data_IF_664418298499
#
_entry.id   IF_664418298499
#
_cell.length_a   1.000
_cell.length_b   1.000
_cell.length_c   1.000
_cell.angle_alpha   90.00
_cell.angle_beta   90.00
_cell.angle_gamma   90.00
#
_symmetry.space_group_name_H-M   'P 1'
#
loop_
_entity.id
_entity.type
_entity.pdbx_description
1 polymer ?
#
# COMPACT_ATOMS: atom_id res chain seq x y z
N UNK A 1 -1.20 4.83 -4.14
CA UNK A 1 0.32 4.26 -3.52
C UNK A 1 0.03 4.60 -2.33
N UNK A 2 1.01 3.66 -1.71
CA UNK A 2 0.82 3.38 0.09
C UNK A 2 1.78 4.02 0.41
N UNK A 3 2.02 4.72 1.74
CA UNK A 3 3.58 5.27 2.38
C UNK A 3 3.33 4.32 3.93
N UNK A 4 4.00 3.46 4.05
CA UNK A 4 4.34 3.72 5.53
C UNK A 4 5.56 4.84 5.98
N UNK A 5 5.40 4.92 7.23
CA UNK A 5 6.53 6.14 8.24
C UNK A 5 6.71 5.69 9.47
N UNK A 6 8.10 5.18 9.58
CA UNK A 6 8.44 4.56 10.80
C UNK A 6 9.42 5.71 11.25
N UNK A 7 8.78 6.07 12.35
CA UNK A 7 9.62 7.62 13.19
C UNK A 7 10.50 6.96 14.27
N UNK A 8 11.54 7.82 13.87
CA UNK A 8 12.32 7.68 14.78
C UNK A 8 12.12 7.74 16.58
N UNK A 9 11.11 8.45 16.68
CA UNK A 9 10.51 8.51 18.48
C UNK A 9 9.04 6.91 17.81
N UNK A 10 9.24 6.49 17.15
CA UNK A 10 8.37 5.46 16.76
C UNK A 10 7.62 4.41 18.39
N UNK A 11 8.41 4.27 18.99
CA UNK A 11 8.31 3.81 20.38
C UNK A 11 6.64 4.52 21.22
N UNK A 12 6.76 6.05 21.05
CA UNK A 12 6.20 6.83 21.57
C UNK A 12 4.14 6.43 21.52
N UNK A 13 3.64 6.00 20.10
CA UNK A 13 2.78 4.94 19.68
C UNK A 13 2.89 3.54 20.54
N UNK A 14 3.97 3.12 20.68
CA UNK A 14 4.04 2.02 21.64
C UNK A 14 3.74 1.87 22.86
N UNK A 15 4.39 3.24 23.02
CA UNK A 15 4.51 3.61 24.80
C UNK A 15 3.37 3.74 25.21
N UNK A 16 1.92 3.99 24.66
CA UNK A 16 0.64 4.20 24.69
C UNK A 16 -0.21 3.18 25.43
N UNK A 17 0.36 2.19 24.58
CA UNK A 17 0.25 0.29 24.21
C UNK A 17 0.72 -0.83 25.10
N UNK A 18 1.49 -0.40 26.29
CA UNK A 18 2.23 -1.14 26.86
C UNK A 18 1.91 -2.38 27.42
N UNK A 19 0.43 -2.22 27.67
CA UNK A 19 -0.33 -2.90 28.56
C UNK A 19 -0.88 -4.38 27.70
N UNK A 20 -1.05 -3.99 26.19
CA UNK A 20 -1.18 -5.04 25.68
C UNK A 20 0.29 -6.02 24.88
N UNK A 21 -0.44 -6.56 24.05
CA UNK A 21 0.88 -7.86 23.19
C UNK A 21 0.81 -7.03 22.23
N UNK A 22 1.82 -7.47 21.60
CA UNK A 22 2.17 -6.81 19.96
C UNK A 22 1.34 -7.12 19.12
N UNK A 23 0.96 -8.74 19.50
CA UNK A 23 0.04 -8.70 18.51
C UNK A 23 -1.46 -8.31 18.64
N UNK A 24 -2.38 -8.06 19.77
CA UNK A 24 -3.31 -7.19 19.65
C UNK A 24 -3.15 -5.57 19.34
N UNK A 25 -1.94 -5.33 19.67
CA UNK A 25 -1.74 -3.70 19.17
C UNK A 25 -1.86 -3.40 17.85
N UNK A 26 -1.17 -4.64 16.32
CA UNK A 26 -1.52 -4.81 15.65
C UNK A 26 -3.05 -4.99 14.90
N UNK A 27 -3.96 -5.93 15.77
CA UNK A 27 -5.26 -6.23 15.60
C UNK A 27 -5.97 -3.85 15.88
N UNK A 28 -5.58 -3.74 16.94
CA UNK A 28 -6.25 -2.79 17.47
C UNK A 28 -5.52 -1.32 16.06
N UNK A 29 -4.70 -1.33 15.66
CA UNK A 29 -3.72 -0.68 14.85
C UNK A 29 -4.50 -0.80 12.98
N UNK A 30 -5.01 -2.16 13.02
CA UNK A 30 -5.56 -2.06 11.69
C UNK A 30 -6.86 -2.95 11.68
N UNK A 31 -7.61 -2.32 12.84
CA UNK A 31 -9.10 -3.24 12.84
C UNK A 31 -10.06 -2.82 11.90
N UNK A 32 -10.06 -1.31 11.27
CA UNK A 32 -10.90 -0.87 10.55
C UNK A 32 -10.55 -1.17 9.13
N UNK A 33 -9.11 -2.00 8.44
CA UNK A 33 -8.52 -1.75 7.57
C UNK A 33 -7.29 -0.59 7.49
N UNK A 34 -7.52 0.09 7.85
CA UNK A 34 -6.59 1.44 7.79
C UNK A 34 -5.92 1.38 8.62
N UNK A 35 -4.77 2.28 8.64
CA UNK A 35 -3.99 2.39 9.68
C UNK A 35 -4.59 3.43 10.75
N UNK A 36 -4.54 3.10 12.08
CA UNK A 36 -5.19 4.10 12.58
C UNK A 36 -4.42 5.08 13.55
N UNK A 37 -3.01 5.01 13.56
CA UNK A 37 -2.09 6.31 13.73
C UNK A 37 -2.07 7.04 12.47
N UNK A 38 -2.26 6.75 11.31
CA UNK A 38 -2.05 7.46 10.54
C UNK A 38 -2.82 8.46 9.96
N UNK A 39 -4.06 7.77 10.39
CA UNK A 39 -5.22 8.87 10.47
C UNK A 39 -6.03 9.94 11.69
N UNK A 40 -4.52 9.32 12.73
CA UNK A 40 -4.51 10.48 13.73
C UNK A 40 -4.38 11.45 13.67
N UNK A 41 -3.38 11.88 12.42
CA UNK A 41 -2.47 13.14 12.03
C UNK A 41 -3.45 13.73 11.73
N UNK A 42 -3.10 15.45 12.16
CA UNK A 42 -3.88 16.70 11.98
C UNK A 42 -4.06 16.83 10.30
N UNK A 43 -3.47 16.39 9.46
CA UNK A 43 -3.47 16.31 8.15
C UNK A 43 -4.81 15.74 7.58
N UNK A 44 -5.27 14.44 8.34
CA UNK A 44 -6.39 13.36 8.03
C UNK A 44 -7.62 13.96 8.43
N UNK A 45 -7.63 14.95 10.06
CA UNK A 45 -8.64 15.43 10.00
C UNK A 45 -9.57 16.38 9.33
N UNK A 46 -11.03 16.89 9.91
CA UNK A 46 -11.85 17.31 8.57
C UNK A 46 -11.34 18.50 9.28
N UNK A 47 -10.89 19.55 8.35
CA UNK A 47 -10.83 21.08 9.24
C UNK A 47 -11.97 21.73 9.27
N UNK A 48 -12.05 22.49 9.75
CA UNK A 48 -13.63 23.75 10.38
C UNK A 48 -14.26 24.15 8.95
N UNK A 49 -13.24 24.73 7.72
CA UNK A 49 -13.82 24.88 6.70
C UNK A 49 -14.65 23.73 5.78
N UNK A 50 -13.75 22.93 6.12
CA UNK A 50 -14.55 21.64 5.17
C UNK A 50 -15.87 21.11 6.20
N UNK A 51 -15.93 20.92 7.02
CA UNK A 51 -16.76 20.94 7.87
C UNK A 51 -18.29 21.73 7.29
N UNK A 52 -17.78 23.31 7.37
CA UNK A 52 -18.53 24.21 6.73
C UNK A 52 -19.10 24.23 5.84
N UNK A 53 -18.05 23.61 4.75
CA UNK A 53 -18.97 23.11 3.29
C UNK A 53 -19.42 21.82 3.48
N UNK A 54 -19.54 20.95 4.20
CA UNK A 54 -20.40 20.01 4.03
C UNK A 54 -21.71 20.68 4.50
N UNK A 55 -21.97 21.51 5.05
CA UNK A 55 -23.24 21.77 5.51
C UNK A 55 -23.86 23.12 4.32
N UNK A 56 -22.90 23.10 3.30
CA UNK A 56 -23.48 24.12 2.41
C UNK A 56 -24.25 23.33 0.76
N UNK A 57 -25.38 24.26 0.55
CA UNK A 57 -26.08 23.27 -0.66
C UNK A 57 -25.24 23.39 -1.82
N UNK A 58 -25.23 22.30 -2.76
CA UNK A 58 -24.64 22.33 -4.25
C UNK A 58 -25.94 22.45 -5.09
N UNK A 59 -25.81 23.07 -5.93
CA UNK A 59 -26.75 22.57 -7.28
C UNK A 59 -26.74 20.91 -8.00
N UNK A 60 -27.80 20.88 -7.72
CA UNK A 60 -27.61 19.51 -8.44
C UNK A 60 -29.48 18.98 -9.08
N UNK A 61 -29.65 19.35 -10.16
CA UNK A 61 -30.22 19.50 -11.65
C UNK A 61 -31.15 20.42 -11.53
N UNK A 62 -30.59 21.79 -10.73
CA UNK A 62 -31.31 22.63 -10.64
C UNK A 62 -31.89 23.10 -9.14
N UNK A 63 -32.07 22.01 -8.25
CA UNK A 63 -32.30 21.90 -7.01
C UNK A 63 -31.31 22.10 -5.90
N UNK A 64 -31.25 22.75 -5.01
CA UNK A 64 -30.62 22.69 -3.85
C UNK A 64 -30.22 21.74 -2.68
N UNK A 65 -29.43 20.66 -3.05
CA UNK A 65 -29.48 19.61 -1.80
C UNK A 65 -28.28 20.09 -1.09
N UNK A 66 -27.70 19.17 0.07
CA UNK A 66 -26.89 19.12 0.48
C UNK A 66 -26.05 17.78 1.00
N UNK A 67 -25.18 17.59 0.41
CA UNK A 67 -24.13 16.63 0.74
C UNK A 67 -24.32 15.59 2.09
N UNK A 68 -24.82 14.53 2.31
CA UNK A 68 -24.65 14.04 4.13
C UNK A 68 -23.63 12.86 3.93
N UNK A 69 -23.10 12.26 2.82
CA UNK A 69 -22.16 11.19 3.00
C UNK A 69 -21.81 10.40 1.69
N UNK A 70 -20.85 9.90 1.36
CA UNK A 70 -20.44 9.20 0.06
C UNK A 70 -20.66 7.47 0.86
N UNK A 71 -21.86 6.99 0.34
CA UNK A 71 -22.12 5.65 0.68
C UNK A 71 -21.22 4.84 -0.24
N UNK A 72 -20.69 4.65 -1.55
CA UNK A 72 -20.55 3.49 -2.36
C UNK A 72 -19.38 4.65 -3.45
N UNK A 73 -18.71 3.89 -3.56
CA UNK A 73 -17.92 3.89 -5.39
C UNK A 73 -18.03 3.47 -6.43
N UNK A 74 -17.90 3.49 -7.51
CA UNK A 74 -17.85 2.83 -8.91
C UNK A 74 -16.55 3.63 -9.64
N UNK A 75 -16.26 2.36 -10.57
CA UNK A 75 -14.89 2.91 -11.72
C UNK A 75 -16.45 3.65 -12.81
N UNK A 76 -15.71 4.66 -13.34
CA UNK A 76 -16.07 5.28 -14.88
C UNK A 76 -15.05 5.91 -15.76
N UNK A 77 -14.53 4.52 -16.84
CA UNK A 77 -14.14 5.01 -17.34
C UNK A 77 -12.49 4.84 -16.96
N UNK A 78 -11.64 5.95 -16.51
CA UNK A 78 -10.21 6.24 -16.41
C UNK A 78 -10.69 6.90 -15.11
N UNK A 79 -11.66 7.10 -14.37
CA UNK A 79 -12.31 7.87 -13.11
C UNK A 79 -12.72 7.12 -12.28
N UNK A 80 -13.67 8.07 -11.23
CA UNK A 80 -14.52 7.16 -10.43
C UNK A 80 -15.60 8.09 -10.41
N UNK A 81 -17.18 7.10 -9.90
CA UNK A 81 -18.06 7.95 -9.92
C UNK A 81 -18.25 7.43 -8.20
N UNK A 82 -19.33 8.48 -7.27
CA UNK A 82 -19.42 8.23 -5.66
C UNK A 82 -21.07 8.32 -5.79
N UNK A 83 -21.18 7.36 -4.94
CA UNK A 83 -22.64 7.59 -4.59
C UNK A 83 -23.11 8.36 -3.47
N UNK A 84 -23.98 8.96 -3.78
CA UNK A 84 -24.06 10.49 -2.75
C UNK A 84 -25.41 10.11 -2.08
N UNK A 85 -25.55 9.99 -0.70
CA UNK A 85 -26.92 10.40 0.28
C UNK A 85 -26.73 12.01 0.48
N UNK A 86 -28.14 12.33 0.29
CA UNK A 86 -28.57 13.89 0.64
C UNK A 86 -29.24 13.65 1.84
N UNK A 87 -29.22 14.78 2.58
CA UNK A 87 -29.32 15.15 3.97
C UNK A 87 -30.90 14.93 3.74
N UNK A 88 -31.49 14.17 4.66
CA UNK A 88 -33.09 14.34 4.49
C UNK A 88 -34.14 13.56 3.59
N UNK A 89 -33.79 12.97 2.77
CA UNK A 89 -33.71 12.50 1.44
C UNK A 89 -33.42 10.34 2.20
N UNK A 90 -34.36 9.92 1.07
CA UNK A 90 -34.43 8.46 1.74
C UNK A 90 -33.48 8.12 0.50
N UNK A 91 -32.77 6.61 0.94
CA UNK A 91 -31.19 6.50 0.09
C UNK A 91 -31.97 5.87 -1.70
N UNK A 92 -33.46 5.64 -1.57
CA UNK A 92 -33.78 5.84 -2.63
C UNK A 92 -33.63 6.77 -3.64
N UNK A 93 -33.25 8.02 -3.43
CA UNK A 93 -32.75 9.37 -3.95
C UNK A 93 -30.94 9.49 -4.28
N UNK A 94 -30.91 9.01 -3.78
CA UNK A 94 -29.07 9.01 -3.90
C UNK A 94 -28.62 8.92 -5.45
N UNK A 95 -27.70 9.89 -5.38
CA UNK A 95 -27.19 10.23 -6.68
C UNK A 95 -25.63 9.90 -7.30
N UNK A 96 -25.45 9.16 -8.57
CA UNK A 96 -24.01 8.73 -8.49
C UNK A 96 -23.38 10.06 -9.47
N UNK A 97 -22.91 10.77 -8.78
CA UNK A 97 -22.07 11.73 -8.74
C UNK A 97 -20.40 11.36 -9.51
N UNK A 98 -19.94 12.21 -10.92
CA UNK A 98 -17.98 11.93 -11.00
C UNK A 98 -17.47 12.47 -10.07
N UNK A 99 -16.33 12.03 -9.67
CA UNK A 99 -15.60 12.70 -8.76
C UNK A 99 -15.00 14.52 -9.06
N UNK A 100 -14.76 14.63 -10.46
CA UNK A 100 -14.48 15.92 -11.46
C UNK A 100 -15.90 17.21 -10.87
N UNK A 101 -16.52 16.54 -10.49
CA UNK A 101 -17.87 17.39 -10.29
C UNK A 101 -18.25 17.82 -8.75
N UNK A 102 -17.83 16.99 -8.01
CA UNK A 102 -17.62 16.99 -6.55
C UNK A 102 -15.99 17.60 -6.49
N UNK A 103 -15.47 17.57 -7.08
CA UNK A 103 -13.78 18.46 -6.85
C UNK A 103 -14.57 19.97 -7.46
N UNK A 104 -15.31 20.37 -8.38
CA UNK A 104 -15.59 21.53 -8.29
C UNK A 104 -16.35 21.85 -7.47
N UNK A 105 -16.79 21.04 -6.60
CA UNK A 105 -17.61 21.73 -5.42
C UNK A 105 -16.67 21.53 -4.11
N UNK A 106 -15.86 21.40 -4.15
CA UNK A 106 -14.90 21.49 -3.12
C UNK A 106 -15.10 20.18 -1.96
N UNK A 107 -15.34 19.05 -2.72
CA UNK A 107 -15.44 17.78 -1.90
C UNK A 107 -14.11 16.97 -1.53
N UNK A 108 -12.65 17.64 -1.90
CA UNK A 108 -11.79 16.71 -2.48
C UNK A 108 -11.41 15.87 -0.79
N UNK A 109 -11.49 16.13 0.18
CA UNK A 109 -11.82 15.46 1.20
C UNK A 109 -12.74 14.28 1.72
N UNK A 110 -13.66 14.52 1.63
CA UNK A 110 -14.52 13.45 1.15
C UNK A 110 -14.67 12.50 0.65
N UNK A 111 -13.79 13.01 -0.68
CA UNK A 111 -13.50 11.73 -2.25
C UNK A 111 -12.34 10.92 -1.22
N UNK A 112 -11.02 11.46 -0.63
CA UNK A 112 -10.63 11.00 -0.06
C UNK A 112 -10.47 10.12 0.83
N UNK A 113 -11.42 10.57 1.99
CA UNK A 113 -12.09 9.67 2.89
C UNK A 113 -12.54 8.26 2.52
N UNK A 114 -13.66 8.48 1.06
CA UNK A 114 -14.24 7.62 0.64
C UNK A 114 -13.53 7.03 -0.12
N UNK A 115 -12.55 7.45 -0.71
CA UNK A 115 -11.57 6.12 -1.44
C UNK A 115 -10.78 5.84 -0.41
N UNK A 116 -9.91 5.60 0.66
CA UNK A 116 -9.15 5.42 2.00
C UNK A 116 -10.36 4.56 2.53
N UNK A 117 -11.51 4.44 2.76
CA UNK A 117 -12.42 3.20 3.39
C UNK A 117 -12.74 2.23 2.23
N UNK A 118 -12.95 2.00 0.95
CA UNK A 118 -12.69 1.42 -0.03
C UNK A 118 -11.69 0.89 0.10
N UNK A 119 -10.35 1.15 -0.07
CA UNK A 119 -8.75 0.74 0.35
C UNK A 119 -8.52 0.59 1.25
N UNK A 120 -9.44 0.49 2.29
CA UNK A 120 -9.28 -0.37 3.71
C UNK A 120 -10.06 -1.24 3.65
N UNK A 121 -11.39 -2.02 3.05
CA UNK A 121 -12.09 -2.96 2.60
C UNK A 121 -11.51 -4.01 2.24
N UNK A 122 -10.77 -3.65 0.85
CA UNK A 122 -10.04 -4.40 -0.08
C UNK A 122 -8.80 -4.94 1.00
N UNK A 123 -8.20 -3.96 1.87
CA UNK A 123 -7.01 -4.51 2.81
C UNK A 123 -7.42 -5.53 3.57
N UNK A 124 -8.64 -5.14 4.20
CA UNK A 124 -9.08 -6.46 4.69
C UNK A 124 -9.46 -8.18 4.69
N UNK A 125 -9.96 -7.54 3.46
CA UNK A 125 -10.78 -8.65 2.23
C UNK A 125 -9.32 -9.61 2.06
N UNK A 126 -8.27 -8.65 1.51
CA UNK A 126 -6.92 -9.29 0.85
C UNK A 126 -5.80 -10.51 2.54
N UNK A 127 -6.30 -9.56 3.65
CA UNK A 127 -5.25 -9.88 4.58
C UNK A 127 -6.14 -9.43 6.28
N UNK A 128 -6.58 -10.62 6.47
CA UNK A 128 -7.76 -10.29 7.29
C UNK A 128 -6.81 -9.98 8.61
N UNK A 129 -7.17 -9.21 9.52
CA UNK A 129 -6.62 -8.66 10.84
C UNK A 129 -6.98 -9.87 12.09
N UNK A 130 -6.53 -11.28 11.88
CA UNK A 130 -6.90 -12.14 12.72
C UNK A 130 -5.39 -12.20 13.49
N UNK A 131 -5.74 -13.08 14.98
CA UNK A 131 -4.29 -12.99 15.93
C UNK A 131 -3.61 -13.78 15.01
N UNK A 132 -4.31 -15.24 14.28
CA UNK A 132 -3.44 -15.89 13.60
C UNK A 132 -3.00 -15.49 12.42
N UNK A 133 -3.24 -14.83 11.84
CA UNK A 133 -2.49 -13.82 10.61
C UNK A 133 -1.54 -12.98 11.09
N UNK A 134 -1.90 -11.98 12.49
CA UNK A 134 -0.51 -11.03 12.69
C UNK A 134 0.81 -12.23 13.29
N UNK A 135 0.20 -13.18 13.45
CA UNK A 135 1.60 -14.53 14.71
C UNK A 135 2.34 -14.36 13.52
N UNK A 136 1.86 -14.90 12.31
CA UNK A 136 2.65 -15.06 11.35
C UNK A 136 3.58 -14.01 10.79
N UNK A 137 2.86 -12.82 10.66
CA UNK A 137 3.71 -11.56 9.98
C UNK A 137 4.69 -11.17 11.01
N UNK A 138 4.55 -11.43 12.32
CA UNK A 138 5.42 -11.04 13.42
C UNK A 138 6.63 -12.01 13.42
N UNK A 139 5.97 -13.32 13.22
CA UNK A 139 7.03 -14.21 12.78
C UNK A 139 8.38 -14.24 11.60
N UNK A 140 8.07 -13.66 10.67
CA UNK A 140 8.66 -12.93 9.61
C UNK A 140 9.37 -11.95 10.37
N UNK A 141 9.23 -11.14 11.11
CA UNK A 141 10.16 -9.96 11.49
C UNK A 141 10.82 -10.77 13.14
N UNK A 142 11.08 -11.94 13.03
CA UNK A 142 12.09 -12.73 14.31
C UNK A 142 11.20 -12.56 15.65
N UNK A 143 9.95 -12.06 15.48
CA UNK A 143 9.32 -12.29 16.59
C UNK A 143 8.17 -13.47 17.01
N UNK A 144 8.47 -14.32 17.64
CA UNK A 144 7.81 -15.83 17.71
C UNK A 144 6.64 -15.32 19.11
N UNK A 145 5.78 -16.37 19.20
CA UNK A 145 4.67 -16.18 20.09
C UNK A 145 4.69 -15.77 21.46
N UNK A 146 5.88 -16.24 21.87
CA UNK A 146 6.27 -16.27 22.85
C UNK A 146 6.45 -14.42 23.24
N UNK A 147 6.64 -13.75 22.60
CA UNK A 147 6.77 -12.25 22.78
C UNK A 147 5.90 -11.86 21.72
N UNK A 148 5.37 -12.33 20.96
CA UNK A 148 4.30 -11.72 20.08
C UNK A 148 2.55 -11.79 20.33
N UNK A 149 2.35 -13.05 21.18
CA UNK A 149 1.16 -13.34 21.71
C UNK A 149 0.88 -13.57 23.16
N UNK A 150 2.03 -13.89 23.75
CA UNK A 150 2.24 -14.02 25.09
C UNK A 150 2.70 -12.89 26.21
N UNK A 151 3.62 -12.34 25.59
CA UNK A 151 4.24 -11.52 26.44
C UNK A 151 3.22 -10.03 25.67
N UNK A 152 3.59 -9.23 27.19
CA UNK A 152 3.20 -7.69 26.90
C UNK A 152 4.39 -7.06 26.22
N UNK A 153 3.81 -5.73 25.79
CA UNK A 153 4.65 -4.93 25.09
C UNK A 153 6.02 -4.34 26.21
N UNK A 154 5.18 -4.24 27.33
CA UNK A 154 5.71 -3.78 28.87
C UNK A 154 7.53 -4.40 28.84
N UNK A 155 7.42 -5.92 28.43
CA UNK A 155 8.15 -6.72 28.73
C UNK A 155 8.99 -7.10 27.44
N UNK A 156 8.95 -6.63 26.39
CA UNK A 156 9.88 -6.31 25.71
C UNK A 156 11.00 -5.43 25.37
N UNK A 157 11.85 -6.32 24.68
CA UNK A 157 13.59 -4.96 24.96
C UNK A 157 13.13 -4.10 23.73
N UNK A 158 14.13 -3.24 23.65
CA UNK A 158 14.08 -2.06 22.78
C UNK A 158 13.81 -2.51 21.33
N UNK A 159 14.92 -3.43 21.24
CA UNK A 159 15.16 -3.98 19.37
C UNK A 159 13.43 -4.90 19.74
N UNK A 160 13.26 -5.49 20.27
CA UNK A 160 11.84 -6.24 20.08
C UNK A 160 10.57 -5.40 19.80
N UNK A 161 10.53 -4.52 20.44
CA UNK A 161 9.82 -3.14 19.77
C UNK A 161 9.94 -2.82 18.78
N UNK A 162 11.26 -2.68 18.19
CA UNK A 162 11.49 -2.18 17.14
C UNK A 162 10.64 -3.13 16.01
N UNK A 163 11.27 -4.38 15.78
CA UNK A 163 10.02 -5.35 15.58
C UNK A 163 8.92 -4.91 15.24
N UNK A 164 8.16 -5.08 16.23
CA UNK A 164 6.50 -4.74 16.29
C UNK A 164 6.62 -3.54 15.60
N UNK A 165 7.22 -2.30 15.53
CA UNK A 165 7.02 -0.58 14.71
C UNK A 165 7.10 -1.38 12.97
N UNK A 166 8.06 -1.86 12.84
CA UNK A 166 8.94 -2.37 11.46
C UNK A 166 7.44 -3.28 11.02
N UNK A 167 6.72 -4.46 11.49
CA UNK A 167 6.04 -4.93 11.56
C UNK A 167 4.68 -4.60 10.82
N UNK A 168 4.20 -3.34 12.05
CA UNK A 168 3.12 -2.90 11.96
C UNK A 168 2.91 -1.72 10.46
N UNK A 169 4.09 -0.77 10.36
CA UNK A 169 4.23 -0.33 9.63
C UNK A 169 4.15 -1.23 8.05
N UNK A 170 4.83 -2.54 7.87
CA UNK A 170 4.69 -3.03 6.87
C UNK A 170 3.61 -4.25 6.54
N UNK A 171 2.02 -4.00 7.43
CA UNK A 171 1.62 -4.80 7.43
C UNK A 171 0.44 -4.94 6.66
N UNK A 172 -0.10 -3.44 5.62
CA UNK A 172 -0.41 -2.89 4.48
C UNK A 172 -0.21 -3.02 3.04
N UNK A 173 1.28 -3.76 2.96
CA UNK A 173 2.73 -4.17 2.18
C UNK A 173 2.94 -2.52 1.56
N UNK A 174 2.81 -1.68 2.25
CA UNK A 174 3.41 -0.04 1.54
C UNK A 174 3.78 -0.08 0.40
N UNK A 175 3.90 0.90 -0.40
CA UNK A 175 5.10 0.84 -1.84
C UNK A 175 5.76 1.42 -1.66
N UNK A 176 5.83 2.37 -0.62
CA UNK A 176 7.26 3.47 -0.26
C UNK A 176 7.32 3.12 1.43
N UNK A 177 8.67 2.89 1.82
CA UNK A 177 8.95 2.40 3.43
C UNK A 177 9.90 3.96 3.62
N UNK A 178 9.21 4.81 4.49
CA UNK A 178 10.03 6.12 5.19
C UNK A 178 10.77 5.48 6.56
N UNK A 179 12.03 5.15 6.25
CA UNK A 179 12.96 4.76 7.92
C UNK A 179 13.32 6.26 8.55
N UNK A 180 12.99 6.95 9.22
CA UNK A 180 13.51 7.51 10.42
C UNK A 180 14.46 7.22 11.47
N UNK A 181 15.47 7.45 11.51
CA UNK A 181 16.98 6.92 12.16
C UNK A 181 17.06 5.83 12.43
N UNK A 182 17.02 4.35 11.51
CA UNK A 182 16.64 3.18 11.82
C UNK A 182 17.82 2.56 12.61
N UNK A 183 19.20 2.99 12.29
CA UNK A 183 20.40 2.54 12.97
C UNK A 183 20.30 2.91 15.01
N UNK A 184 19.43 3.37 15.66
CA UNK A 184 19.28 4.09 16.94
C UNK A 184 18.99 2.97 17.96
N UNK A 185 18.28 2.04 17.10
CA UNK A 185 17.94 1.02 18.37
C UNK A 185 17.42 -0.56 17.57
N UNK A 186 18.43 -0.91 16.42
CA UNK A 186 18.94 -1.84 16.11
C UNK A 186 20.11 -2.37 16.68
N UNK A 187 19.89 -4.18 17.29
CA UNK A 187 21.33 -4.52 17.23
C UNK A 187 22.02 -4.31 15.69
N UNK A 188 23.59 -4.96 15.71
CA UNK A 188 23.87 -5.25 14.45
C UNK A 188 22.93 -6.03 13.70
N UNK A 189 22.62 -7.46 13.95
CA UNK A 189 22.22 -8.52 13.63
C UNK A 189 20.99 -7.95 12.68
N UNK A 190 20.06 -7.38 13.37
CA UNK A 190 18.88 -6.75 13.19
C UNK A 190 19.00 -5.68 12.15
N UNK A 191 19.92 -4.91 12.26
CA UNK A 191 20.26 -3.50 11.45
C UNK A 191 20.94 -4.80 10.14
N UNK A 192 21.57 -5.46 10.05
CA UNK A 192 21.89 -6.27 8.85
C UNK A 192 21.09 -7.22 8.34
N UNK A 193 19.76 -7.34 8.70
CA UNK A 193 18.84 -8.06 8.32
C UNK A 193 17.75 -6.55 7.82
N UNK A 194 17.83 -5.95 8.53
CA UNK A 194 17.26 -4.76 7.72
C UNK A 194 17.69 -4.13 6.70
N UNK A 195 19.28 -4.57 6.37
CA UNK A 195 19.91 -3.47 5.20
C UNK A 195 19.83 -4.57 4.27
N UNK A 196 19.60 -6.08 4.71
CA UNK A 196 18.87 -7.23 3.23
C UNK A 196 17.51 -6.61 2.75
N UNK A 197 16.50 -6.77 3.60
CA UNK A 197 15.34 -6.44 3.67
C UNK A 197 15.08 -5.36 2.73
N UNK A 198 16.07 -4.04 2.95
CA UNK A 198 15.79 -3.03 2.40
C UNK A 198 16.22 -3.11 0.50
N UNK A 199 17.51 -3.80 0.62
CA UNK A 199 17.66 -4.36 -0.77
C UNK A 199 16.71 -5.23 -1.68
N UNK A 200 16.22 -6.40 -0.67
CA UNK A 200 15.34 -7.34 -1.64
C UNK A 200 13.55 -6.23 -1.66
N UNK A 201 13.84 -5.51 -1.13
CA UNK A 201 11.92 -4.63 -1.39
C UNK A 201 11.72 -4.11 -2.58
N UNK A 202 10.89 -5.00 -3.60
CA UNK A 202 10.47 -4.55 -4.52
C UNK A 202 9.69 -2.81 -4.75
N UNK A 203 9.39 -2.07 -3.27
CA UNK A 203 9.14 -0.74 -3.49
C UNK A 203 9.95 0.62 -2.88
N UNK A 204 9.93 1.71 -3.15
CA UNK A 204 10.57 2.57 -2.88
C UNK A 204 10.73 2.93 -1.03
N UNK A 205 12.02 2.78 -0.66
CA UNK A 205 12.72 3.26 0.48
C UNK A 205 12.76 4.63 0.64
N UNK A 206 13.07 5.73 1.47
CA UNK A 206 13.86 6.50 1.34
C UNK A 206 14.11 6.57 3.53
N UNK A 207 15.15 6.82 3.40
CA UNK A 207 16.03 6.61 4.66
C UNK A 207 16.65 8.17 5.17
N UNK A 208 16.17 8.39 6.62
CA UNK A 208 16.94 9.32 7.26
C UNK A 208 17.96 8.65 8.17
N UNK A 209 19.32 9.34 7.86
CA UNK A 209 20.08 9.21 8.76
C UNK A 209 20.80 9.84 8.99
N UNK A 210 22.11 10.17 10.09
CA UNK A 210 23.20 10.35 10.50
C UNK A 210 24.12 9.04 10.14
N UNK A 211 24.24 8.07 10.23
CA UNK A 211 24.79 6.73 9.71
C UNK A 211 25.31 6.91 8.58
N UNK A 212 26.57 7.39 7.59
CA UNK A 212 26.80 7.58 6.66
C UNK A 212 27.21 5.90 5.85
N UNK A 213 27.61 5.05 6.99
CA UNK A 213 28.06 4.08 6.21
C UNK A 213 26.94 2.79 6.02
N UNK A 214 25.70 3.15 7.16
CA UNK A 214 24.45 2.48 6.57
C UNK A 214 24.05 3.17 5.50
N UNK A 215 24.15 4.11 5.27
CA UNK A 215 23.16 4.65 3.49
C UNK A 215 23.80 4.77 3.01
N UNK A 216 25.33 4.76 2.94
CA UNK A 216 26.27 4.11 1.11
C UNK A 216 26.50 3.42 0.88
N UNK A 217 25.63 2.30 1.37
CA UNK A 217 25.75 1.04 1.00
C UNK A 217 24.21 0.51 0.32
N UNK A 218 23.27 1.39 0.55
CA UNK A 218 21.95 1.03 0.48
C UNK A 218 20.95 1.99 -0.42
N UNK A 219 21.53 3.38 0.01
CA UNK A 219 20.71 4.71 -1.05
C UNK A 219 21.89 4.67 -2.35
N UNK A 220 20.67 4.69 -3.22
CA UNK A 220 20.53 5.19 -4.79
C UNK A 220 21.36 6.87 -4.71
N UNK A 221 20.71 7.76 -4.38
CA UNK A 221 20.39 8.62 -4.34
C UNK A 221 20.27 9.22 -2.82
N UNK A 222 20.88 10.26 -2.51
CA UNK A 222 21.34 11.21 -1.18
C UNK A 222 21.08 12.72 -1.29
N UNK A 223 19.97 12.56 -0.49
CA UNK A 223 19.33 13.97 -0.57
C UNK A 223 19.89 14.63 0.81
N UNK A 224 20.28 16.30 0.17
CA UNK A 224 21.34 17.16 1.28
C UNK A 224 20.39 18.01 1.64
N UNK A 225 20.08 18.44 2.61
CA UNK A 225 19.26 19.89 3.19
C UNK A 225 20.22 20.80 4.31
N UNK A 226 20.73 21.78 3.23
CA UNK A 226 21.35 22.76 4.13
C UNK A 226 20.71 23.98 4.13
N UNK A 227 20.47 25.02 5.46
CA UNK A 227 19.99 26.32 5.13
C UNK A 227 18.67 25.99 3.98
N UNK A 228 17.71 25.63 4.53
CA UNK A 228 16.47 25.20 4.02
C UNK A 228 16.52 24.59 2.52
N UNK A 229 17.85 24.62 1.71
CA UNK A 229 18.05 24.22 0.37
C UNK A 229 18.75 22.96 0.17
N UNK A 230 17.77 21.75 -0.97
CA UNK A 230 18.19 20.86 -0.54
C UNK A 230 18.71 20.49 -2.30
N UNK A 231 19.70 19.90 -1.97
CA UNK A 231 20.71 19.52 -3.13
C UNK A 231 20.20 17.86 -3.36
N UNK A 232 20.31 17.02 -4.46
CA UNK A 232 20.58 15.75 -4.75
C UNK A 232 21.39 15.06 -5.28
N UNK A 233 22.14 14.31 -4.97
CA UNK A 233 23.43 13.68 -5.33
C UNK A 233 23.51 12.27 -5.63
N UNK A 234 23.61 11.88 -6.89
CA UNK A 234 23.34 10.30 -7.12
C UNK A 234 22.70 10.23 -8.69
N UNK A 235 22.95 9.16 -9.25
CA UNK A 235 22.44 8.66 -10.10
C UNK A 235 21.54 7.47 -10.26
N UNK A 236 19.87 7.37 -10.39
CA UNK A 236 19.13 6.61 -10.70
C UNK A 236 19.61 5.89 -12.25
N UNK A 237 19.91 4.45 -12.09
CA UNK A 237 20.16 4.22 -13.39
C UNK A 237 19.21 4.12 -14.11
N UNK A 238 19.08 4.54 -15.36
CA UNK A 238 17.84 4.17 -16.52
C UNK A 238 17.46 2.71 -16.99
N UNK A 239 16.65 2.69 -15.64
CA UNK A 239 15.88 1.51 -15.99
C UNK A 239 15.05 1.51 -16.86
N UNK A 240 14.92 1.08 -18.14
CA UNK A 240 14.64 1.28 -19.37
C UNK A 240 13.17 -0.14 -19.54
N UNK A 241 13.03 -0.38 -17.94
CA UNK A 241 11.89 -1.06 -18.35
C UNK A 241 10.22 -0.03 -18.46
N UNK A 242 10.19 -0.60 -19.30
CA UNK A 242 8.83 0.27 -19.73
C UNK A 242 7.72 -0.41 -18.89
N UNK A 243 7.10 0.15 -17.83
CA UNK A 243 5.84 -0.33 -17.45
C UNK A 243 4.78 -0.54 -18.37
N UNK A 244 4.59 -1.75 -19.02
CA UNK A 244 3.76 -1.74 -19.81
C UNK A 244 2.42 -1.73 -18.78
N UNK A 245 1.30 -0.98 -18.80
CA UNK A 245 -0.04 -1.18 -19.35
C UNK A 245 -0.45 -2.45 -19.92
N UNK A 246 -0.83 -3.50 -18.82
CA UNK A 246 -1.26 -4.57 -19.74
C UNK A 246 -3.07 -3.92 -19.92
N UNK A 247 -3.54 -3.28 -20.98
CA UNK A 247 -4.57 -3.06 -21.36
C UNK A 247 -5.61 -4.10 -22.03
N UNK A 248 -6.57 -4.67 -20.77
CA UNK A 248 -7.56 -5.42 -20.89
C UNK A 248 -8.81 -5.15 -22.02
N UNK A 249 -8.75 -5.60 -23.09
CA UNK A 249 -9.52 -5.23 -24.03
C UNK A 249 -10.86 -6.12 -24.01
N UNK A 250 -12.12 -5.32 -24.09
CA UNK A 250 -13.12 -5.79 -23.72
C UNK A 250 -13.76 -6.39 -25.39
N UNK A 251 -14.46 -7.72 -25.50
CA UNK A 251 -14.88 -7.88 -26.68
C UNK A 251 -16.45 -8.40 -26.53
N UNK A 252 -17.10 -7.81 -27.24
CA UNK A 252 -18.54 -8.78 -26.91
C UNK A 252 -18.81 -9.82 -28.03
N UNK A 253 -19.13 -10.83 -27.74
CA UNK A 253 -19.36 -11.91 -28.69
C UNK A 253 -20.86 -12.01 -29.22
N UNK A 254 -21.20 -12.38 -30.16
CA UNK A 254 -22.01 -12.72 -31.28
C UNK A 254 -23.75 -12.71 -30.75
N UNK A 255 -23.73 -13.08 -29.09
CA UNK A 255 -24.94 -13.33 -28.46
C UNK A 255 -25.09 -12.69 -27.34
N UNK A 256 -24.07 -10.87 -27.62
CA UNK A 256 -23.92 -10.22 -26.26
C UNK A 256 -23.08 -9.93 -25.21
N UNK A 257 -23.00 -11.09 -24.95
CA UNK A 257 -21.67 -11.43 -23.36
C UNK A 257 -20.38 -10.88 -23.67
N UNK A 258 -20.62 -10.03 -22.53
CA UNK A 258 -19.13 -9.44 -22.08
C UNK A 258 -17.87 -10.66 -21.54
N UNK A 259 -17.26 -10.80 -22.60
CA UNK A 259 -15.97 -12.10 -22.18
C UNK A 259 -14.63 -11.52 -22.11
N UNK A 260 -14.09 -11.31 -21.21
CA UNK A 260 -12.55 -10.95 -20.25
C UNK A 260 -11.63 -11.90 -21.17
N UNK A 261 -10.99 -11.60 -22.19
CA UNK A 261 -10.15 -12.54 -22.63
C UNK A 261 -8.52 -11.95 -22.47
N UNK A 262 -7.86 -12.70 -21.39
CA UNK A 262 -6.48 -11.81 -21.54
C UNK A 262 -6.08 -11.84 -22.56
N UNK A 263 -5.91 -11.16 -22.98
CA UNK A 263 -4.25 -11.10 -24.64
C UNK A 263 -2.91 -11.30 -23.98
N UNK A 264 -2.78 -12.77 -24.81
CA UNK A 264 -1.50 -13.62 -24.96
C UNK A 264 -0.52 -12.28 -25.34
N UNK A 265 0.58 -12.59 -23.63
CA UNK A 265 2.13 -11.98 -24.15
C UNK A 265 2.73 -12.54 -25.05
N UNK A 266 2.71 -11.81 -26.36
CA UNK A 266 3.80 -12.09 -27.16
C UNK A 266 5.24 -11.88 -26.98
N UNK A 267 5.80 -13.39 -26.69
CA UNK A 267 7.01 -13.47 -26.73
C UNK A 267 7.98 -12.39 -27.62
N UNK A 268 8.91 -11.74 -27.53
CA UNK A 268 10.14 -11.91 -28.58
C UNK A 268 10.76 -12.96 -29.17
N UNK A 269 10.96 -13.06 -30.30
CA UNK A 269 11.89 -14.01 -30.70
C UNK A 269 13.23 -14.42 -30.05
N UNK A 270 14.27 -13.35 -29.67
CA UNK A 270 15.00 -13.51 -28.28
C UNK A 270 14.73 -14.19 -26.87
N UNK A 271 13.44 -13.91 -26.13
CA UNK A 271 12.50 -14.41 -25.10
C UNK A 271 12.39 -16.29 -25.67
N UNK A 272 11.81 -16.15 -26.84
CA UNK A 272 11.60 -17.67 -27.60
C UNK A 272 12.95 -18.51 -27.78
N UNK A 273 13.83 -18.21 -27.88
CA UNK A 273 14.96 -18.89 -27.76
C UNK A 273 15.45 -18.55 -26.83
N UNK A 274 15.63 -18.41 -25.49
CA UNK A 274 16.20 -18.49 -24.25
C UNK A 274 15.25 -19.67 -23.24
N UNK A 275 13.60 -19.74 -23.67
CA UNK A 275 12.63 -20.61 -23.39
C UNK A 275 13.29 -22.26 -23.85
N UNK A 276 13.67 -21.81 -25.53
CA UNK A 276 13.38 -23.28 -25.90
C UNK A 276 15.09 -23.65 -25.48
N UNK A 277 16.29 -22.94 -25.19
CA UNK A 277 17.20 -23.34 -25.21
C UNK A 277 16.61 -23.92 -23.38
N UNK A 278 16.50 -23.14 -22.60
CA UNK A 278 16.28 -23.77 -20.45
C UNK A 278 15.02 -25.40 -21.10
N UNK A 279 14.12 -25.22 -21.74
CA UNK A 279 13.52 -26.41 -22.40
C UNK A 279 14.89 -27.71 -22.34
N UNK A 280 15.34 -27.58 -23.67
CA UNK A 280 16.05 -28.62 -24.03
C UNK A 280 17.02 -28.61 -22.55
N UNK A 281 17.89 -27.89 -21.66
CA UNK A 281 19.07 -27.99 -21.08
C UNK A 281 17.41 -28.92 -19.82
N UNK A 282 17.02 -28.69 -19.59
CA UNK A 282 15.85 -29.55 -18.09
C UNK A 282 15.49 -31.21 -18.74
N UNK A 283 15.16 -30.84 -20.32
CA UNK A 283 15.29 -32.46 -20.94
C UNK A 283 16.83 -33.16 -20.83
N UNK A 284 17.81 -32.53 -21.11
CA UNK A 284 19.59 -32.80 -20.63
C UNK A 284 19.42 -33.63 -19.49
N UNK A 285 18.85 -33.05 -17.94
CA UNK A 285 18.57 -33.38 -17.21
C UNK A 285 17.31 -34.47 -16.24
N UNK A 286 17.02 -35.00 -17.49
CA UNK A 286 15.62 -35.99 -16.85
C UNK A 286 14.52 -35.12 -16.35
N UNK A 287 14.68 -34.04 -16.17
CA UNK A 287 13.09 -33.26 -15.79
C UNK A 287 12.06 -33.37 -16.43
N UNK A 288 11.01 -33.80 -16.28
CA UNK A 288 9.77 -33.80 -17.09
C UNK A 288 9.17 -31.98 -17.46
N UNK A 289 9.28 -31.51 -19.04
CA UNK A 289 8.64 -30.20 -19.18
C UNK A 289 7.52 -30.64 -19.70
N UNK A 290 6.06 -30.10 -19.22
CA UNK A 290 5.28 -29.87 -19.23
C UNK A 290 4.92 -28.51 -20.82
N UNK A 291 4.12 -29.36 -22.17
CA UNK A 291 4.11 -27.90 -22.84
C UNK A 291 3.04 -27.35 -22.70
N UNK A 292 2.22 -27.24 -21.50
CA UNK A 292 1.45 -26.29 -21.12
C UNK A 292 2.33 -24.88 -21.08
N UNK A 293 3.57 -25.03 -20.64
CA UNK A 293 4.06 -23.87 -20.34
C UNK A 293 4.30 -22.58 -21.68
N UNK A 294 4.21 -23.69 -23.06
CA UNK A 294 4.23 -22.52 -24.04
C UNK A 294 2.92 -22.78 -24.59
N UNK A 295 1.77 -23.39 -24.36
CA UNK A 295 0.13 -22.94 -25.12
C UNK A 295 0.20 -21.36 -24.84
N UNK A 296 0.46 -20.64 -23.90
CA UNK A 296 0.46 -19.19 -24.11
C UNK A 296 0.76 -18.18 -25.55
N UNK A 297 1.46 -19.24 -26.15
CA UNK A 297 2.00 -17.96 -27.47
C UNK A 297 1.85 -17.99 -29.05
N UNK A 298 1.44 -17.39 -29.83
CA UNK A 298 0.97 -17.37 -30.75
C UNK A 298 2.58 -17.26 -31.48
N UNK A 299 2.69 -17.95 -32.57
CA UNK A 299 3.97 -18.27 -33.57
C UNK A 299 3.36 -16.70 -34.65
N UNK A 300 4.36 -16.27 -34.98
CA UNK A 300 4.73 -15.17 -35.90
C UNK A 300 5.00 -15.83 -37.15
#
# INVERSE_FOLDING_TARGET
MRFAYVAQHAFHHIEEHLDITANAYIQWRFQSGEDKELMAKETRKISPEEKARLEQPVNWEGEKRVIESIENRRKLKKSFEYEIKWVKQPDTENSWIPREKLEKWGFEKLLQIADDREAARANLQARPVTAIAVQKHLDNFGLGAEFGTHSRMRGLSGGQKVKVVLAAAMWLNPHILVLDEPTNYLDRDSLGALATAIKEFGGGVVMISHNREFTDHLAIETWNVEAGILTIDGQVPEDKTKIEQIDATETVDAFGNKTVTKVKRKLTRKELKAKLKLKKEAEKRGEIYEDSDLDDYDEE
#
